data_IF_391728028798
#
_entry.id   IF_391728028798
#
_cell.length_a   1.000
_cell.length_b   1.000
_cell.length_c   1.000
_cell.angle_alpha   90.00
_cell.angle_beta   90.00
_cell.angle_gamma   90.00
#
_symmetry.space_group_name_H-M   'P 1'
#
loop_
_entity.id
_entity.type
_entity.pdbx_description
1 polymer ?
#
# COMPACT_ATOMS: atom_id res chain seq x y z
N UNK A 1 29.67 -65.52 35.74
CA UNK A 1 29.14 -63.89 36.51
C UNK A 1 29.87 -62.72 35.63
N UNK A 2 28.71 -62.57 34.50
CA UNK A 2 28.92 -61.55 33.33
C UNK A 2 28.42 -59.99 34.02
N UNK A 3 28.73 -59.14 33.91
CA UNK A 3 28.44 -57.91 34.46
C UNK A 3 28.02 -57.23 33.50
N UNK A 4 26.71 -56.34 33.36
CA UNK A 4 26.26 -56.33 32.15
C UNK A 4 26.63 -54.55 32.42
N UNK A 5 27.50 -54.02 31.41
CA UNK A 5 27.17 -52.13 31.97
C UNK A 5 26.40 -51.86 31.06
N UNK A 6 25.81 -51.14 31.86
CA UNK A 6 24.59 -49.91 30.76
C UNK A 6 25.26 -48.94 30.75
N UNK A 7 25.43 -48.94 29.30
CA UNK A 7 25.70 -47.22 28.81
C UNK A 7 24.50 -46.25 28.52
N UNK A 8 24.35 -45.22 29.82
CA UNK A 8 23.57 -44.18 29.22
C UNK A 8 23.48 -43.21 28.21
N UNK A 9 23.25 -43.30 27.10
CA UNK A 9 23.22 -42.40 26.28
C UNK A 9 22.48 -41.06 26.71
N UNK A 10 23.08 -39.96 27.10
CA UNK A 10 22.62 -38.86 27.19
C UNK A 10 21.97 -38.62 25.70
N UNK A 11 20.46 -38.17 25.50
CA UNK A 11 20.53 -37.47 24.00
C UNK A 11 20.40 -36.00 24.21
N UNK A 12 21.21 -35.78 24.20
CA UNK A 12 21.20 -33.70 24.70
C UNK A 12 20.21 -33.39 23.28
N UNK A 13 19.03 -33.04 23.75
CA UNK A 13 17.96 -32.64 22.92
C UNK A 13 18.35 -30.96 22.87
N UNK A 14 19.33 -30.09 21.67
CA UNK A 14 19.51 -29.06 21.30
C UNK A 14 18.19 -28.48 20.93
N UNK A 15 17.81 -27.71 21.76
CA UNK A 15 15.99 -26.73 21.07
C UNK A 15 16.79 -25.66 20.30
N UNK A 16 16.82 -25.39 19.06
CA UNK A 16 16.56 -24.58 18.41
C UNK A 16 15.97 -23.89 18.25
N UNK A 17 15.41 -22.55 19.47
CA UNK A 17 15.25 -21.85 19.74
C UNK A 17 15.04 -21.11 18.44
N UNK A 18 13.95 -20.93 17.61
CA UNK A 18 13.50 -20.12 16.81
C UNK A 18 13.95 -18.67 17.43
N UNK A 19 14.93 -18.18 17.43
CA UNK A 19 14.78 -16.51 17.61
C UNK A 19 13.83 -15.66 16.38
N UNK A 20 12.15 -15.62 16.60
CA UNK A 20 11.42 -14.87 16.36
C UNK A 20 12.00 -13.43 16.64
N UNK A 21 12.86 -12.84 15.80
CA UNK A 21 12.92 -11.56 15.49
C UNK A 21 12.06 -10.85 16.11
N UNK A 22 12.38 -10.29 17.43
CA UNK A 22 10.76 -9.14 17.67
C UNK A 22 11.59 -7.78 17.25
N UNK A 23 10.46 -7.61 15.65
CA UNK A 23 10.38 -6.41 15.43
C UNK A 23 9.88 -5.43 16.86
N UNK A 24 11.11 -4.74 16.61
CA UNK A 24 10.55 -4.41 18.21
C UNK A 24 9.22 -3.52 18.50
N UNK A 25 8.89 -3.95 19.67
CA UNK A 25 7.54 -3.55 20.48
C UNK A 25 8.28 -2.45 21.01
N UNK A 26 7.96 -0.81 20.23
CA UNK A 26 7.50 0.22 20.71
C UNK A 26 5.75 0.22 21.75
N UNK A 27 6.53 -0.16 22.57
CA UNK A 27 5.52 0.22 23.71
C UNK A 27 4.53 1.11 23.73
N UNK A 28 3.26 1.04 23.49
CA UNK A 28 2.57 2.53 23.10
C UNK A 28 2.25 3.36 24.29
N UNK A 29 2.96 4.01 24.32
CA UNK A 29 3.04 5.46 25.46
C UNK A 29 2.26 6.32 25.34
N UNK A 30 1.21 6.54 24.08
CA UNK A 30 0.00 7.47 24.50
C UNK A 30 -1.46 7.58 25.27
N UNK A 31 -2.23 7.92 24.95
CA UNK A 31 -3.22 8.17 25.62
C UNK A 31 -4.06 6.91 25.77
N UNK A 32 -4.66 6.19 26.99
CA UNK A 32 -5.86 5.11 26.53
C UNK A 32 -6.82 6.17 25.83
N UNK A 33 -7.17 4.99 24.53
CA UNK A 33 -8.49 5.37 23.39
C UNK A 33 -9.59 5.11 24.33
N UNK A 34 -9.80 4.22 24.96
CA UNK A 34 -10.92 3.40 24.96
C UNK A 34 -12.39 3.66 24.80
N UNK A 35 -13.51 3.17 24.50
CA UNK A 35 -14.06 4.24 23.93
C UNK A 35 -14.18 4.90 22.80
N UNK A 36 -13.01 5.11 22.33
CA UNK A 36 -13.06 6.25 21.10
C UNK A 36 -13.21 5.19 19.99
N UNK A 37 -13.80 6.28 19.01
CA UNK A 37 -14.02 5.56 17.85
C UNK A 37 -13.69 6.30 16.21
N UNK A 38 -13.00 5.72 15.76
CA UNK A 38 -12.02 5.99 14.38
C UNK A 38 -12.56 5.12 13.03
N UNK A 39 -13.40 6.29 11.97
CA UNK A 39 -13.74 5.95 10.59
C UNK A 39 -12.05 5.73 9.86
N UNK A 40 -12.52 4.82 8.79
CA UNK A 40 -10.90 5.18 8.07
C UNK A 40 -12.33 4.40 6.62
N UNK A 41 -11.81 5.29 5.11
CA UNK A 41 -12.34 5.09 4.47
C UNK A 41 -11.66 4.89 3.29
N UNK A 42 -11.82 3.66 2.11
CA UNK A 42 -9.85 3.66 1.47
C UNK A 42 -10.47 2.84 0.45
N UNK A 43 -9.29 2.14 -0.62
CA UNK A 43 -9.89 2.00 -2.01
C UNK A 43 -10.00 0.37 -1.98
N UNK A 44 -9.58 -0.27 -0.91
CA UNK A 44 -9.16 -1.55 -0.71
C UNK A 44 -10.87 -2.71 -0.37
N UNK A 45 -11.10 -3.91 -0.75
CA UNK A 45 -11.92 -4.53 -0.68
C UNK A 45 -11.27 -6.19 -0.42
N UNK A 46 -12.02 -7.14 0.15
CA UNK A 46 -11.82 -8.32 0.25
C UNK A 46 -11.02 -9.28 -0.97
N UNK A 47 -9.61 -10.00 -0.87
CA UNK A 47 -8.94 -10.11 0.00
C UNK A 47 -7.98 -9.09 0.72
N UNK A 48 -7.94 -7.79 0.09
CA UNK A 48 -6.53 -7.07 -0.40
C UNK A 48 -7.05 -6.11 1.12
N UNK A 49 -8.19 -5.97 1.58
CA UNK A 49 -8.07 -4.86 3.12
C UNK A 49 -7.52 -5.96 4.05
N UNK A 50 -7.32 -7.43 4.28
CA UNK A 50 -7.25 -8.02 5.10
C UNK A 50 -5.96 -7.88 6.05
N UNK A 51 -4.46 -7.65 5.06
CA UNK A 51 -3.70 -6.62 5.73
C UNK A 51 -3.76 -5.47 6.24
N UNK A 52 -4.39 -4.97 6.03
CA UNK A 52 -4.43 -3.66 6.35
C UNK A 52 -5.56 -3.41 7.72
N UNK A 53 -6.40 -4.44 8.37
CA UNK A 53 -7.35 -5.00 9.43
C UNK A 53 -6.29 -5.33 10.10
N UNK A 54 -5.33 -5.92 10.04
CA UNK A 54 -4.44 -7.01 10.57
C UNK A 54 -3.78 -5.44 11.59
N UNK A 55 -3.09 -4.53 10.78
CA UNK A 55 -2.19 -3.33 11.41
C UNK A 55 -3.50 -2.48 11.97
N UNK A 56 -4.99 -2.42 11.76
CA UNK A 56 -5.75 -1.84 12.53
C UNK A 56 -5.95 -2.22 13.95
N UNK A 57 -5.62 -3.73 14.00
CA UNK A 57 -5.59 -4.63 14.98
C UNK A 57 -4.85 -4.62 16.17
N UNK A 58 -3.60 -4.46 15.94
CA UNK A 58 -2.47 -3.98 16.38
C UNK A 58 -2.45 -2.19 17.11
N UNK A 59 -3.22 -1.32 16.36
CA UNK A 59 -3.09 -0.05 16.95
C UNK A 59 -4.50 -0.24 18.10
N UNK A 60 -5.68 -0.84 17.85
CA UNK A 60 -6.72 -1.54 18.88
C UNK A 60 -6.70 -2.30 19.99
N UNK A 61 -6.01 -2.88 20.05
CA UNK A 61 -5.01 -3.55 21.23
C UNK A 61 -3.79 -2.24 22.20
N UNK A 62 -3.27 -1.55 21.39
CA UNK A 62 -2.64 -0.84 21.47
C UNK A 62 -3.19 0.52 22.65
N UNK A 63 -4.39 0.60 21.79
CA UNK A 63 -5.03 2.01 22.37
C UNK A 63 -6.24 1.79 23.19
N UNK A 64 -7.21 0.58 22.90
CA UNK A 64 -8.08 0.23 23.60
C UNK A 64 -9.81 1.23 22.47
N UNK A 65 -8.79 1.85 21.63
CA UNK A 65 -10.19 2.28 20.47
C UNK A 65 -10.54 1.47 19.34
N UNK A 66 -11.49 1.69 18.89
CA UNK A 66 -12.46 1.02 17.73
C UNK A 66 -12.22 1.29 16.61
N UNK A 67 -11.82 0.81 15.50
CA UNK A 67 -11.66 1.17 13.96
C UNK A 67 -12.55 0.70 13.05
N UNK A 68 -13.51 1.14 12.57
CA UNK A 68 -14.25 0.66 11.41
C UNK A 68 -13.52 1.18 9.77
N UNK A 69 -13.19 0.01 9.19
CA UNK A 69 -12.64 -0.04 7.87
C UNK A 69 -13.41 0.42 7.23
N UNK A 70 -14.43 0.88 6.10
CA UNK A 70 -14.38 0.93 4.86
C UNK A 70 -14.14 0.88 3.55
N UNK A 71 -14.38 0.02 2.57
CA UNK A 71 -13.52 -0.62 1.35
C UNK A 71 -14.86 0.09 0.49
N UNK A 72 -14.09 0.84 -1.23
CA UNK A 72 -14.82 0.59 -1.66
C UNK A 72 -13.76 0.81 -3.41
N UNK A 73 -13.94 -0.17 -4.41
CA UNK A 73 -13.51 0.37 -5.45
C UNK A 73 -13.85 1.74 -6.57
N UNK A 74 -14.97 2.37 -5.81
CA UNK A 74 -15.74 3.28 -6.29
C UNK A 74 -15.01 4.95 -5.56
N UNK A 75 -13.84 4.55 -4.39
CA UNK A 75 -13.48 5.31 -3.41
C UNK A 75 -12.88 6.81 -3.96
N UNK A 76 -12.36 6.52 -5.18
CA UNK A 76 -12.70 8.12 -5.48
C UNK A 76 -13.15 9.00 -6.41
N UNK A 77 -14.66 8.22 -6.61
CA UNK A 77 -15.33 9.02 -6.79
C UNK A 77 -16.65 9.44 -5.60
N UNK A 78 -16.77 8.91 -4.42
CA UNK A 78 -17.21 8.47 -3.45
C UNK A 78 -16.76 9.66 -2.21
N UNK A 79 -15.51 9.36 -2.03
CA UNK A 79 -14.88 10.41 -1.15
C UNK A 79 -14.52 11.67 -1.68
N UNK A 80 -15.62 12.31 -3.15
CA UNK A 80 -15.50 13.58 -3.31
C UNK A 80 -16.73 13.92 -2.84
N UNK A 81 -17.86 13.22 -3.33
CA UNK A 81 -19.23 13.14 -2.55
C UNK A 81 -19.66 13.73 -0.83
N UNK A 82 -18.78 12.58 -0.22
CA UNK A 82 -18.92 12.64 1.34
C UNK A 82 -17.85 14.10 1.91
N UNK A 83 -17.17 14.54 1.11
CA UNK A 83 -16.19 15.65 1.35
C UNK A 83 -17.45 16.75 0.87
N UNK A 84 -17.72 17.07 -0.08
CA UNK A 84 -18.73 17.95 -0.71
C UNK A 84 -19.97 18.06 0.26
N UNK A 85 -20.57 16.69 0.94
CA UNK A 85 -21.32 16.45 1.63
C UNK A 85 -21.02 17.08 3.40
N UNK A 86 -20.06 17.21 3.75
CA UNK A 86 -19.51 17.52 4.43
C UNK A 86 -19.47 16.36 6.40
N UNK A 87 -19.62 15.27 5.35
CA UNK A 87 -19.94 14.16 6.18
C UNK A 87 -18.85 12.66 5.91
N UNK A 88 -17.27 13.22 5.39
CA UNK A 88 -16.36 12.08 5.47
C UNK A 88 -15.75 11.38 6.54
N UNK A 89 -15.15 9.80 6.22
CA UNK A 89 -15.15 9.31 7.19
C UNK A 89 -13.21 10.13 8.09
N UNK A 90 -13.08 9.79 9.38
CA UNK A 90 -12.04 10.41 10.00
C UNK A 90 -10.68 10.32 8.93
N UNK A 91 -10.21 9.65 8.43
CA UNK A 91 -9.39 9.07 7.85
C UNK A 91 -9.58 8.97 6.33
N UNK A 92 -8.74 9.30 5.00
CA UNK A 92 -9.47 8.83 3.80
C UNK A 92 -7.49 8.18 3.54
N UNK A 93 -7.78 6.63 2.96
CA UNK A 93 -6.50 5.93 2.38
C UNK A 93 -6.58 6.27 0.68
N UNK A 94 -6.08 7.31 0.24
CA UNK A 94 -5.82 7.63 -1.11
C UNK A 94 -4.98 6.67 -1.88
N UNK A 95 -5.41 6.25 -2.97
CA UNK A 95 -4.68 5.03 -3.98
C UNK A 95 -3.57 5.97 -4.64
N UNK A 96 -3.89 7.47 -4.48
CA UNK A 96 -3.07 8.05 -5.77
C UNK A 96 -2.86 10.09 -4.50
N UNK A 97 -1.42 10.30 -5.23
CA UNK A 97 -1.31 11.94 -4.44
C UNK A 97 -1.63 12.54 -5.21
N UNK A 98 -2.52 12.64 -6.14
CA UNK A 98 -3.13 13.46 -7.16
C UNK A 98 -4.83 13.83 -6.54
N UNK A 99 -4.94 12.90 -6.34
CA UNK A 99 -6.64 12.51 -5.79
C UNK A 99 -6.60 13.56 -4.57
N UNK A 100 -5.63 13.02 -3.58
CA UNK A 100 -5.31 13.21 -2.57
C UNK A 100 -5.02 15.07 -2.26
N UNK A 101 -4.56 15.61 -3.20
CA UNK A 101 -3.86 17.17 -3.38
C UNK A 101 -5.03 17.83 -3.92
N UNK A 102 -5.97 16.93 -4.92
CA UNK A 102 -7.40 18.05 -5.21
C UNK A 102 -8.48 18.09 -4.06
N UNK A 103 -8.80 16.64 -3.38
CA UNK A 103 -9.15 16.97 -1.84
C UNK A 103 -8.80 17.92 -1.06
N UNK A 104 -7.80 17.94 -0.58
CA UNK A 104 -6.68 19.51 -0.04
C UNK A 104 -7.65 20.66 -0.31
N UNK A 105 -6.95 20.82 -1.57
CA UNK A 105 -7.42 21.76 -2.41
C UNK A 105 -9.09 22.38 -2.18
N UNK A 106 -9.61 21.57 -1.64
CA UNK A 106 -11.36 21.66 -1.43
C UNK A 106 -11.29 22.30 0.24
N UNK A 107 -10.24 21.54 0.99
CA UNK A 107 -10.13 22.35 2.49
C UNK A 107 -11.06 20.79 3.10
N UNK A 108 -11.22 20.11 2.51
CA UNK A 108 -11.86 18.85 3.41
C UNK A 108 -10.57 18.02 4.23
N UNK A 109 -9.23 18.27 3.59
CA UNK A 109 -8.49 17.55 4.84
C UNK A 109 -7.77 18.54 5.77
N UNK A 110 -7.61 17.72 6.72
CA UNK A 110 -7.17 18.34 7.60
C UNK A 110 -5.72 18.60 7.77
N UNK A 111 -4.62 19.23 7.97
CA UNK A 111 -3.43 19.12 7.84
C UNK A 111 -2.71 18.12 8.98
N UNK A 112 -1.75 17.87 8.81
CA UNK A 112 -0.80 16.59 9.83
C UNK A 112 -0.51 17.76 10.62
N UNK A 113 0.12 17.38 11.97
CA UNK A 113 1.06 18.10 12.40
C UNK A 113 2.76 17.64 12.38
N UNK A 114 3.13 18.83 13.25
CA UNK A 114 4.53 18.66 13.09
C UNK A 114 5.63 17.60 13.39
N UNK A 115 4.51 16.82 14.46
CA UNK A 115 5.29 15.63 15.07
C UNK A 115 5.06 14.43 14.00
N UNK A 116 4.18 14.35 13.35
CA UNK A 116 3.89 13.33 12.20
C UNK A 116 4.89 13.55 11.15
N UNK A 117 5.02 14.70 10.71
CA UNK A 117 6.30 15.33 9.70
C UNK A 117 7.19 14.43 10.25
N UNK A 118 7.40 14.45 11.62
CA UNK A 118 8.93 14.70 12.39
C UNK A 118 9.29 13.06 12.17
N UNK A 119 8.26 11.99 12.54
CA UNK A 119 8.15 10.68 12.22
C UNK A 119 8.04 9.95 10.92
N UNK A 120 8.37 10.54 10.37
CA UNK A 120 8.20 10.21 8.41
C UNK A 120 9.67 10.80 8.16
N UNK A 121 10.19 12.36 8.79
CA UNK A 121 11.61 12.31 8.63
C UNK A 121 12.49 10.99 8.80
N UNK A 122 12.05 10.52 10.12
CA UNK A 122 13.36 9.93 11.24
C UNK A 122 13.26 8.35 11.11
N UNK A 123 11.80 7.84 9.99
CA UNK A 123 11.71 6.76 10.10
C UNK A 123 11.92 6.02 8.44
N UNK A 124 11.41 7.17 7.28
CA UNK A 124 10.82 6.50 6.20
C UNK A 124 12.50 6.61 5.10
N UNK A 125 13.06 5.62 4.22
CA UNK A 125 14.12 5.68 3.99
C UNK A 125 14.36 7.22 3.44
N UNK A 126 13.52 7.34 2.46
CA UNK A 126 13.52 8.58 1.79
C UNK A 126 12.57 9.85 2.04
N UNK A 127 13.32 9.80 3.38
CA UNK A 127 12.75 11.07 4.39
C UNK A 127 12.24 11.94 3.81
N UNK A 128 12.15 13.15 3.05
CA UNK A 128 11.78 14.38 3.03
C UNK A 128 10.92 14.01 1.34
N UNK A 129 11.34 13.47 0.51
CA UNK A 129 10.85 12.94 -0.53
C UNK A 129 9.32 12.37 -0.22
N UNK A 130 8.89 11.74 0.43
CA UNK A 130 7.82 11.18 1.61
C UNK A 130 6.97 12.63 1.59
N UNK A 131 7.86 13.78 2.74
CA UNK A 131 6.89 14.65 2.95
C UNK A 131 6.11 15.54 2.18
N UNK A 132 7.70 15.59 0.57
CA UNK A 132 7.48 16.24 -0.42
C UNK A 132 5.95 15.45 -1.25
N UNK A 133 6.40 14.45 -1.24
CA UNK A 133 4.58 13.99 -2.11
C UNK A 133 3.47 14.31 -1.55
N UNK A 134 3.33 14.47 0.18
CA UNK A 134 2.07 14.08 0.77
C UNK A 134 1.86 15.94 1.21
N UNK A 135 2.87 17.12 0.35
CA UNK A 135 2.79 18.34 0.58
C UNK A 135 1.95 19.27 -0.45
N UNK A 136 0.39 19.56 -0.08
CA UNK A 136 0.22 20.01 -0.92
C UNK A 136 -0.81 21.45 -0.40
N UNK A 137 -1.18 21.93 -1.92
CA UNK A 137 -2.49 23.37 -1.34
C UNK A 137 -3.68 23.15 -0.80
N UNK A 138 -3.55 24.15 0.08
CA UNK A 138 -4.68 23.79 1.23
C UNK A 138 -5.76 25.01 0.44
N UNK A 139 -6.89 24.97 0.36
CA UNK A 139 -8.10 25.51 -0.05
C UNK A 139 -7.63 27.23 -0.20
N UNK A 140 -6.69 27.92 0.36
CA UNK A 140 -5.96 29.51 0.31
C UNK A 140 -5.01 29.52 -0.56
N UNK A 141 -4.37 28.29 -0.59
CA UNK A 141 -3.21 28.11 -1.95
C UNK A 141 -1.49 28.08 -0.93
N UNK A 142 -1.84 27.35 -0.07
CA UNK A 142 -0.54 27.56 1.33
C UNK A 142 -0.28 25.98 1.38
N UNK A 143 0.83 25.45 1.16
CA UNK A 143 1.60 24.05 1.39
C UNK A 143 1.41 23.73 2.62
N UNK A 144 0.61 22.39 3.01
CA UNK A 144 0.64 22.17 3.78
C UNK A 144 0.99 20.49 4.01
N UNK A 145 1.35 19.57 5.11
CA UNK A 145 1.47 18.64 4.92
C UNK A 145 0.20 17.47 5.41
N UNK A 146 0.21 16.86 4.55
CA UNK A 146 -1.49 15.82 4.88
C UNK A 146 -1.75 14.72 4.78
N UNK A 147 -0.37 13.99 4.49
CA UNK A 147 -0.65 12.59 5.01
C UNK A 147 0.57 11.73 4.74
N UNK A 148 0.78 10.77 5.11
CA UNK A 148 1.57 9.43 5.56
C UNK A 148 1.17 8.55 4.54
N UNK A 149 2.89 7.51 3.96
CA UNK A 149 2.49 6.76 2.97
C UNK A 149 2.74 5.43 4.02
N UNK A 150 0.91 4.74 3.91
CA UNK A 150 1.68 3.02 4.39
C UNK A 150 1.56 2.05 2.97
N UNK A 151 1.32 2.20 2.13
CA UNK A 151 1.78 1.41 0.95
C UNK A 151 2.12 2.18 -0.11
N UNK A 152 3.46 1.02 -0.74
CA UNK A 152 4.03 1.62 -2.41
C UNK A 152 3.81 0.34 -2.93
N UNK A 153 3.84 0.69 -4.15
CA UNK A 153 3.27 -0.10 -5.47
C UNK A 153 4.44 0.23 -6.15
N UNK A 154 5.06 -1.45 -6.74
CA UNK A 154 5.40 -1.08 -8.05
C UNK A 154 4.94 -0.76 -8.94
N UNK A 155 5.11 -0.02 -10.50
CA UNK A 155 3.83 -0.10 -11.34
C UNK A 155 4.65 0.14 -12.51
N UNK A 156 4.06 0.67 -13.43
CA UNK A 156 5.15 0.64 -15.00
C UNK A 156 5.51 -0.63 -15.39
N UNK A 157 4.75 -1.83 -14.97
CA UNK A 157 5.49 -3.14 -15.56
C UNK A 157 4.77 -3.93 -16.61
N UNK A 158 5.47 -4.47 -17.64
CA UNK A 158 4.83 -5.01 -18.84
C UNK A 158 5.00 -6.39 -18.34
N UNK A 159 3.36 -7.01 -17.89
CA UNK A 159 3.05 -7.89 -17.60
C UNK A 159 3.02 -9.30 -18.74
N UNK A 160 3.74 -10.59 -18.79
CA UNK A 160 2.98 -11.20 -20.02
C UNK A 160 2.75 -12.56 -19.76
N UNK A 161 2.07 -13.34 -20.56
CA UNK A 161 1.91 -14.68 -20.28
C UNK A 161 2.97 -15.30 -20.71
N UNK A 162 3.56 -16.12 -19.74
CA UNK A 162 4.46 -17.17 -20.44
C UNK A 162 4.38 -18.17 -21.17
N UNK A 163 2.77 -18.87 -21.07
CA UNK A 163 2.51 -19.84 -22.14
C UNK A 163 2.19 -19.62 -23.23
N UNK A 164 1.31 -18.09 -23.52
CA UNK A 164 1.27 -17.40 -24.62
C UNK A 164 2.59 -17.20 -25.19
N UNK A 165 3.72 -17.07 -24.67
CA UNK A 165 5.23 -16.51 -25.15
C UNK A 165 5.81 -18.01 -25.57
N UNK A 166 5.61 -18.61 -24.99
CA UNK A 166 6.22 -20.21 -25.35
C UNK A 166 5.26 -20.54 -26.65
N UNK A 167 4.15 -20.71 -26.85
CA UNK A 167 3.01 -21.08 -27.67
C UNK A 167 3.54 -20.76 -29.16
N UNK A 168 3.86 -19.39 -29.18
CA UNK A 168 4.07 -18.51 -30.00
C UNK A 168 5.83 -18.50 -30.47
N UNK A 169 6.66 -18.74 -29.94
CA UNK A 169 7.75 -18.49 -29.63
C UNK A 169 8.53 -17.31 -29.60
N UNK A 170 7.73 -16.34 -28.82
CA UNK A 170 8.19 -14.81 -28.47
C UNK A 170 9.19 -15.00 -27.53
N UNK A 171 10.27 -14.52 -27.70
CA UNK A 171 11.41 -13.72 -26.46
C UNK A 171 10.89 -12.37 -25.52
N UNK A 172 11.11 -12.88 -24.39
CA UNK A 172 11.37 -11.80 -23.59
C UNK A 172 12.41 -10.46 -23.76
N UNK A 173 11.83 -9.70 -24.28
CA UNK A 173 12.93 -8.30 -25.01
C UNK A 173 13.49 -7.85 -23.41
N UNK A 174 14.47 -7.70 -23.76
CA UNK A 174 15.83 -6.90 -22.57
C UNK A 174 15.55 -5.13 -23.25
N UNK A 175 15.59 -4.59 -23.64
CA UNK A 175 15.05 -2.79 -24.25
C UNK A 175 13.75 -2.92 -24.68
N UNK A 176 13.75 -1.12 -24.75
CA UNK A 176 11.96 -0.81 -25.64
C UNK A 176 12.37 -0.70 -26.66
N UNK A 177 13.06 -0.88 -27.55
CA UNK A 177 13.52 -1.13 -29.01
C UNK A 177 13.32 -2.61 -29.28
N UNK A 178 13.52 -3.32 -28.62
CA UNK A 178 13.10 -4.50 -28.70
C UNK A 178 11.70 -5.46 -28.26
N UNK A 179 11.25 -5.14 -27.01
CA UNK A 179 9.79 -4.57 -27.25
C UNK A 179 8.93 -4.12 -28.22
N UNK A 180 9.13 -3.30 -28.74
CA UNK A 180 8.77 -2.42 -30.18
C UNK A 180 8.48 -3.37 -31.31
N UNK A 181 9.92 -4.08 -31.73
CA UNK A 181 9.79 -4.96 -32.33
C UNK A 181 9.10 -6.42 -32.35
N UNK A 182 9.10 -6.92 -30.91
CA UNK A 182 8.20 -7.70 -30.74
C UNK A 182 6.63 -7.30 -30.74
N UNK A 183 6.15 -6.43 -30.68
CA UNK A 183 4.63 -5.94 -30.63
C UNK A 183 4.57 -5.72 -32.39
N UNK A 184 5.52 -5.39 -33.29
CA UNK A 184 5.26 -5.66 -35.06
C UNK A 184 5.16 -6.98 -34.93
N UNK A 185 5.99 -7.90 -34.93
CA UNK A 185 6.29 -9.02 -35.16
C UNK A 185 5.04 -9.77 -34.25
N UNK A 186 4.53 -9.28 -33.31
CA UNK A 186 2.94 -10.06 -32.78
C UNK A 186 1.84 -9.50 -33.64
N UNK A 187 1.90 -8.33 -34.11
CA UNK A 187 0.89 -7.73 -34.87
C UNK A 187 0.77 -8.66 -36.25
N UNK A 188 1.84 -8.50 -36.81
CA UNK A 188 2.42 -9.49 -38.36
C UNK A 188 1.70 -11.04 -38.04
N UNK A 189 1.86 -11.84 -36.95
CA UNK A 189 1.71 -13.16 -36.55
C UNK A 189 0.02 -13.04 -36.62
N UNK A 190 -0.84 -11.78 -36.66
CA UNK A 190 -2.08 -11.46 -36.43
C UNK A 190 -2.78 -11.85 -34.97
N UNK A 191 -1.87 -11.56 -33.89
CA UNK A 191 -2.11 -11.45 -32.33
C UNK A 191 -2.41 -9.60 -31.85
N UNK A 192 -2.55 -9.46 -30.72
CA UNK A 192 -3.06 -7.89 -30.48
C UNK A 192 -1.71 -7.89 -29.19
N UNK A 193 -0.35 -6.81 -29.39
CA UNK A 193 0.58 -7.34 -28.44
C UNK A 193 0.17 -6.75 -27.43
N UNK A 194 -0.58 -5.32 -27.00
CA UNK A 194 -1.26 -5.26 -25.84
C UNK A 194 -2.41 -4.88 -25.46
N UNK A 195 -2.63 -5.12 -24.17
CA UNK A 195 -3.82 -4.78 -23.74
C UNK A 195 -3.51 -3.99 -22.18
N UNK A 196 -4.79 -2.41 -21.89
CA UNK A 196 -5.04 -2.07 -21.08
C UNK A 196 -6.21 -1.71 -20.82
N UNK A 197 -6.61 -1.53 -19.40
CA UNK A 197 -7.77 -1.75 -19.19
C UNK A 197 -8.11 -0.05 -18.79
N UNK A 198 -9.19 0.07 -19.30
CA UNK A 198 -9.93 1.68 -19.44
C UNK A 198 -11.03 1.79 -18.61
N UNK A 199 -11.35 1.06 -17.90
CA UNK A 199 -13.13 1.32 -17.60
C UNK A 199 -13.57 1.63 -16.55
N UNK A 200 -12.47 2.39 -15.84
CA UNK A 200 -12.38 2.54 -14.06
C UNK A 200 -12.92 3.90 -14.31
N UNK A 201 -13.57 4.73 -15.06
CA UNK A 201 -14.68 6.25 -15.40
C UNK A 201 -13.48 6.92 -14.99
N UNK A 202 -13.79 8.02 -14.25
CA UNK A 202 -12.95 8.80 -13.54
C UNK A 202 -11.08 8.90 -13.52
N UNK A 203 -11.17 6.86 -12.80
CA UNK A 203 -10.10 6.95 -12.52
C UNK A 203 -9.26 5.72 -13.23
N UNK A 204 -9.50 6.43 -15.12
CA UNK A 204 -8.55 5.77 -15.87
C UNK A 204 -7.36 5.99 -16.34
N UNK A 205 -6.90 7.29 -16.19
CA UNK A 205 -6.14 8.14 -16.49
C UNK A 205 -4.35 7.54 -16.21
N UNK A 206 -4.69 6.72 -14.52
CA UNK A 206 -3.46 6.16 -14.27
C UNK A 206 -2.21 5.29 -15.09
N UNK A 207 -3.27 4.16 -15.80
CA UNK A 207 -2.46 3.24 -16.42
C UNK A 207 -1.20 4.07 -17.64
N UNK A 208 -1.89 5.43 -18.34
CA UNK A 208 -1.23 6.52 -18.93
C UNK A 208 -0.13 6.95 -18.80
N UNK A 209 -0.49 7.76 -17.47
CA UNK A 209 0.64 8.37 -16.65
C UNK A 209 1.83 7.55 -15.82
N UNK A 210 1.26 6.16 -15.72
CA UNK A 210 2.11 5.31 -15.84
C UNK A 210 3.50 5.18 -16.40
N UNK A 211 3.39 5.42 -17.99
CA UNK A 211 4.03 5.24 -19.17
C UNK A 211 4.71 6.60 -19.68
N UNK A 212 4.40 7.88 -19.16
CA UNK A 212 4.74 8.73 -19.38
C UNK A 212 5.65 9.41 -18.82
#
# INVERSE_FOLDING_TARGET
MKIIKTLTAIIALSLFGASYANAGSHAYSGPDLSGEKLTIFGPWLAPQDDDFRDVISIFEAATGASVEYGGSDEFESIINIDCQAGSPADIAVFPQPGLAANIAATGCLSPLGDDVKQMVLDNYAAGQSWVDLTTYKDQNGFEKFYGVFYRVNVKSLVWYSPDNFEDNGYEIPSSMEGLLALADQMVSDGNTPFCIGLGSGGATGWPATDWM
#
